data_IF_557625000290
#
_entry.id   IF_557625000290
#
_cell.length_a   1.000
_cell.length_b   1.000
_cell.length_c   1.000
_cell.angle_alpha   90.00
_cell.angle_beta   90.00
_cell.angle_gamma   90.00
#
_symmetry.space_group_name_H-M   'P 1'
#
loop_
_entity.id
_entity.type
_entity.pdbx_description
1 polymer ?
#
# COMPACT_ATOMS: atom_id res chain seq x y z
N UNK A 1 42.69 -16.66 -35.16
CA UNK A 1 41.01 -16.57 -35.88
C UNK A 1 40.16 -17.45 -34.41
N UNK A 2 40.89 -18.16 -33.63
CA UNK A 2 39.53 -18.66 -32.74
C UNK A 2 38.97 -17.83 -30.93
N UNK A 3 39.90 -16.79 -31.05
CA UNK A 3 39.03 -15.99 -30.16
C UNK A 3 38.44 -15.11 -30.40
N UNK A 4 38.06 -14.41 -31.49
CA UNK A 4 36.47 -13.38 -31.64
C UNK A 4 35.40 -14.11 -31.80
N UNK A 5 34.94 -15.62 -31.88
CA UNK A 5 34.38 -16.07 -31.96
C UNK A 5 33.61 -16.53 -30.51
N UNK A 6 34.87 -16.85 -29.58
CA UNK A 6 34.62 -17.34 -28.25
C UNK A 6 33.86 -15.54 -27.43
N UNK A 7 34.36 -14.41 -27.57
CA UNK A 7 33.79 -13.19 -27.05
C UNK A 7 32.15 -12.98 -27.62
N UNK A 8 32.06 -13.74 -29.38
CA UNK A 8 30.72 -13.41 -29.37
C UNK A 8 29.81 -14.37 -28.79
N UNK A 9 30.36 -15.78 -28.19
CA UNK A 9 29.20 -15.99 -28.04
C UNK A 9 29.19 -16.50 -26.03
N UNK A 10 30.27 -15.54 -25.84
CA UNK A 10 30.10 -15.55 -23.96
C UNK A 10 29.38 -13.69 -23.50
N UNK A 11 30.13 -13.09 -24.59
CA UNK A 11 29.53 -11.79 -23.87
C UNK A 11 28.36 -10.63 -24.80
N UNK A 12 27.57 -11.64 -25.33
CA UNK A 12 26.69 -11.49 -26.56
C UNK A 12 25.12 -10.82 -25.69
N UNK A 13 24.96 -11.16 -24.33
CA UNK A 13 24.05 -11.17 -23.43
C UNK A 13 24.12 -9.23 -22.96
N UNK A 14 23.89 -8.28 -23.45
CA UNK A 14 23.79 -7.36 -22.72
C UNK A 14 22.26 -7.42 -22.22
N UNK A 15 22.64 -7.30 -20.32
CA UNK A 15 21.89 -7.27 -19.41
C UNK A 15 21.03 -5.87 -19.82
N UNK A 16 20.04 -6.34 -20.55
CA UNK A 16 18.96 -5.11 -20.50
C UNK A 16 17.62 -5.13 -19.36
N UNK A 17 17.62 -5.56 -18.61
CA UNK A 17 16.48 -5.93 -18.10
C UNK A 17 16.68 -6.15 -16.11
N UNK A 18 17.70 -5.60 -15.98
CA UNK A 18 17.82 -5.74 -14.65
C UNK A 18 17.23 -4.37 -13.58
N UNK A 19 17.57 -3.27 -14.20
CA UNK A 19 16.95 -1.73 -13.56
C UNK A 19 16.23 -1.54 -14.04
N UNK A 20 15.07 -1.87 -15.04
CA UNK A 20 13.41 -1.47 -15.02
C UNK A 20 12.84 -2.69 -13.87
N UNK A 21 13.37 -2.29 -12.65
CA UNK A 21 11.78 -2.65 -11.39
C UNK A 21 11.12 -1.34 -11.73
N UNK A 22 9.90 -1.84 -12.41
CA UNK A 22 8.67 -0.48 -12.20
C UNK A 22 8.61 0.18 -11.15
N UNK A 23 8.88 -0.19 -10.18
CA UNK A 23 8.60 0.24 -8.90
C UNK A 23 9.66 1.32 -8.76
N UNK A 24 10.84 1.71 -9.47
CA UNK A 24 11.65 2.61 -9.03
C UNK A 24 11.52 4.25 -9.97
N UNK A 25 10.65 4.05 -11.20
CA UNK A 25 10.18 4.81 -12.13
C UNK A 25 9.09 5.37 -11.75
N UNK A 26 8.09 4.54 -11.08
CA UNK A 26 7.03 4.78 -10.18
C UNK A 26 6.95 5.87 -9.29
N UNK A 27 8.16 5.70 -8.23
CA UNK A 27 8.31 5.70 -7.02
C UNK A 27 8.73 7.29 -7.09
N UNK A 28 9.74 7.46 -8.43
CA UNK A 28 9.90 9.23 -8.41
C UNK A 28 8.66 9.74 -8.97
N UNK A 29 8.05 9.34 -9.77
CA UNK A 29 6.83 10.26 -10.39
C UNK A 29 5.81 10.35 -9.10
N UNK A 30 5.59 9.19 -8.48
CA UNK A 30 5.25 9.81 -6.57
C UNK A 30 5.76 11.23 -5.92
N UNK A 31 6.88 10.90 -6.22
CA UNK A 31 7.79 11.87 -5.23
C UNK A 31 7.90 13.33 -6.00
N UNK A 32 8.11 13.04 -7.36
CA UNK A 32 7.50 14.20 -7.96
C UNK A 32 6.42 14.91 -8.03
N UNK A 33 5.36 13.70 -7.63
CA UNK A 33 3.99 14.04 -7.74
C UNK A 33 3.39 14.76 -6.15
N UNK A 34 4.11 14.59 -5.60
CA UNK A 34 4.04 14.85 -4.35
C UNK A 34 4.51 16.06 -3.75
N UNK A 35 5.63 16.59 -4.10
CA UNK A 35 6.37 18.06 -4.22
C UNK A 35 5.75 19.15 -4.95
N UNK A 36 4.99 18.51 -5.88
CA UNK A 36 4.55 19.30 -6.89
C UNK A 36 2.70 19.86 -5.83
N UNK A 37 1.90 18.97 -5.15
CA UNK A 37 1.00 18.82 -4.48
C UNK A 37 1.35 19.84 -3.39
N UNK A 38 2.48 19.38 -2.33
CA UNK A 38 2.84 20.47 -1.73
C UNK A 38 3.10 21.75 -2.23
N UNK A 39 3.71 22.30 -2.76
CA UNK A 39 4.06 23.73 -3.21
C UNK A 39 2.77 24.07 -3.64
N UNK A 40 1.60 23.79 -4.37
CA UNK A 40 0.49 24.01 -4.92
C UNK A 40 -0.40 24.65 -3.85
N UNK A 41 -0.42 23.51 -2.71
CA UNK A 41 -0.88 23.89 -1.40
C UNK A 41 -0.21 24.96 -0.90
N UNK A 42 0.59 25.16 -0.73
CA UNK A 42 1.87 26.02 0.16
C UNK A 42 1.32 27.40 -0.61
N UNK A 43 1.40 27.43 -1.89
CA UNK A 43 0.92 29.43 -3.22
C UNK A 43 -0.77 28.98 -2.26
N UNK A 44 -1.58 28.08 -2.31
CA UNK A 44 -3.09 28.68 -1.38
C UNK A 44 -3.12 28.73 -0.64
N UNK A 45 -1.61 28.60 0.42
CA UNK A 45 -2.09 29.62 2.00
C UNK A 45 -2.15 28.25 2.55
N UNK A 46 -2.05 27.22 2.51
CA UNK A 46 -2.09 26.42 3.39
C UNK A 46 -1.04 25.80 4.07
N UNK A 47 -0.84 26.38 4.92
CA UNK A 47 0.81 26.01 5.93
C UNK A 47 0.68 24.78 6.15
N UNK A 48 2.01 23.98 6.07
CA UNK A 48 2.36 22.88 6.61
C UNK A 48 1.67 22.55 8.22
N UNK A 49 0.56 22.34 8.54
CA UNK A 49 0.84 21.66 9.89
C UNK A 49 1.74 20.44 9.95
N UNK A 50 3.16 21.01 10.07
CA UNK A 50 4.36 20.08 10.88
C UNK A 50 3.92 19.64 12.06
N UNK A 51 2.78 18.54 12.37
CA UNK A 51 2.91 17.61 13.50
C UNK A 51 4.09 17.20 13.69
N UNK A 52 4.94 17.66 14.33
CA UNK A 52 6.34 17.32 15.00
C UNK A 52 6.64 15.69 15.12
N UNK A 53 7.13 14.76 13.91
CA UNK A 53 6.76 13.54 14.16
C UNK A 53 7.35 13.37 15.59
N UNK A 54 6.79 12.87 16.44
CA UNK A 54 7.81 12.20 17.55
C UNK A 54 8.82 11.50 16.90
N UNK A 55 10.06 11.41 17.35
CA UNK A 55 11.19 11.35 16.66
C UNK A 55 11.00 9.71 16.99
N UNK A 56 10.17 9.22 17.44
CA UNK A 56 10.19 7.49 17.94
C UNK A 56 8.49 7.18 17.45
N UNK A 57 8.24 5.94 16.71
CA UNK A 57 6.67 5.67 17.02
C UNK A 57 6.70 5.56 18.01
N UNK A 58 5.10 5.32 18.33
CA UNK A 58 4.73 5.16 19.64
C UNK A 58 5.15 3.90 19.84
N UNK A 59 5.66 2.98 20.97
CA UNK A 59 4.84 1.39 21.18
C UNK A 59 4.07 1.27 21.69
N UNK A 60 3.90 -0.41 20.99
CA UNK A 60 2.39 -1.24 21.13
C UNK A 60 1.94 -0.56 22.73
N UNK A 61 2.39 -0.87 23.69
CA UNK A 61 2.21 -0.43 24.88
C UNK A 61 1.20 1.05 25.08
N UNK A 62 1.82 2.14 24.44
CA UNK A 62 1.25 3.06 24.07
C UNK A 62 -0.02 3.30 23.08
N UNK A 63 0.32 2.51 22.60
CA UNK A 63 -1.00 2.71 21.43
C UNK A 63 -2.15 1.74 21.55
N UNK A 64 -1.81 0.81 22.54
CA UNK A 64 -2.86 0.21 23.18
C UNK A 64 -3.54 1.09 24.06
N UNK A 65 -2.91 1.89 24.93
CA UNK A 65 -3.55 3.00 25.93
C UNK A 65 -4.42 4.07 25.46
N UNK A 66 -3.52 4.56 23.68
CA UNK A 66 -4.06 5.33 23.16
C UNK A 66 -5.37 5.45 22.28
N UNK A 67 -5.94 4.00 21.97
CA UNK A 67 -6.73 3.20 21.74
C UNK A 67 -7.86 3.48 22.29
N UNK A 68 -7.56 2.99 23.85
CA UNK A 68 -8.69 2.77 24.97
C UNK A 68 -9.13 3.87 25.19
N UNK A 69 -7.87 5.18 25.32
CA UNK A 69 -8.26 6.61 26.05
C UNK A 69 -9.40 7.41 24.37
N UNK A 70 -9.21 6.58 23.30
CA UNK A 70 -10.11 6.89 21.94
C UNK A 70 -11.62 6.14 22.38
N UNK A 71 -11.58 5.15 22.72
CA UNK A 71 -13.35 4.55 23.05
C UNK A 71 -13.57 5.31 23.77
N UNK A 72 -13.15 5.35 24.60
CA UNK A 72 -13.78 6.61 26.64
C UNK A 72 -14.07 7.08 25.81
N UNK A 73 -13.51 8.29 25.04
CA UNK A 73 -13.75 9.84 24.19
C UNK A 73 -14.53 9.96 23.74
N UNK A 74 -14.90 9.02 22.95
CA UNK A 74 -15.82 8.75 21.98
C UNK A 74 -16.94 8.31 22.82
N UNK A 75 -17.14 7.66 23.59
CA UNK A 75 -18.14 7.19 24.62
C UNK A 75 -18.62 5.94 24.11
N UNK A 76 -17.73 5.33 23.10
CA UNK A 76 -18.32 3.41 22.92
C UNK A 76 -17.45 3.20 24.18
N UNK A 77 -17.19 3.18 25.17
CA UNK A 77 -17.15 2.48 26.26
C UNK A 77 -17.15 3.35 27.54
N UNK A 78 -17.40 2.64 28.42
CA UNK A 78 -17.91 2.95 29.82
C UNK A 78 -17.27 3.00 31.05
N UNK A 79 -16.79 3.31 32.01
CA UNK A 79 -16.67 2.50 33.09
C UNK A 79 -17.54 2.46 34.18
N UNK A 80 -18.05 1.36 34.89
CA UNK A 80 -19.06 1.41 36.01
C UNK A 80 -18.79 1.65 37.12
N UNK A 81 -19.51 2.22 38.37
CA UNK A 81 -19.35 2.25 39.85
C UNK A 81 -18.73 1.02 40.60
N UNK A 82 -18.48 0.17 39.46
CA UNK A 82 -17.95 -1.22 39.96
C UNK A 82 -16.26 -1.31 39.36
N UNK A 83 -15.76 0.02 38.92
CA UNK A 83 -14.92 -0.17 37.46
C UNK A 83 -14.58 -1.28 37.00
N UNK A 84 -16.03 -1.69 36.33
CA UNK A 84 -16.04 -2.32 35.37
C UNK A 84 -16.34 -1.20 34.19
N UNK A 85 -15.83 -2.12 32.79
CA UNK A 85 -15.47 -1.48 31.55
C UNK A 85 -16.95 -1.86 31.34
N UNK A 86 -17.68 -1.16 30.39
CA UNK A 86 -19.09 -1.78 29.88
C UNK A 86 -18.74 -0.64 28.00
N UNK A 87 -19.51 -2.04 27.33
CA UNK A 87 -19.62 -1.74 26.28
C UNK A 87 -21.01 -0.84 25.96
N UNK A 88 -20.90 0.42 25.00
CA UNK A 88 -22.52 1.19 24.69
C UNK A 88 -22.86 0.17 23.83
N UNK A 89 -24.49 0.69 23.23
CA UNK A 89 -24.67 0.46 22.36
C UNK A 89 -23.88 0.75 20.89
N UNK A 90 -23.51 2.09 21.18
CA UNK A 90 -23.02 2.94 20.42
C UNK A 90 -21.95 2.16 19.90
N UNK A 91 -20.98 1.66 20.71
CA UNK A 91 -19.51 1.26 20.96
C UNK A 91 -19.43 -0.10 20.30
N UNK A 92 -20.92 -0.87 20.59
CA UNK A 92 -21.60 -2.24 20.04
C UNK A 92 -21.71 -2.32 18.40
N UNK A 93 -22.51 -1.34 17.91
CA UNK A 93 -22.42 -0.65 16.42
C UNK A 93 -21.15 -0.18 15.77
N UNK A 94 -20.71 0.88 16.31
CA UNK A 94 -19.11 0.80 15.74
C UNK A 94 -17.84 -0.34 15.33
N UNK A 95 -18.11 -1.36 16.42
CA UNK A 95 -17.55 -2.47 16.02
C UNK A 95 -17.68 -3.44 15.34
N UNK A 96 -19.38 -3.52 15.08
CA UNK A 96 -20.06 -3.84 14.00
C UNK A 96 -19.35 -3.95 13.05
N UNK A 97 -19.92 -2.27 12.84
CA UNK A 97 -19.35 -1.45 11.29
C UNK A 97 -17.66 -1.97 11.03
N UNK A 98 -17.29 -1.70 12.04
CA UNK A 98 -15.82 -1.68 11.74
C UNK A 98 -15.24 -3.05 11.10
N UNK A 99 -16.40 -4.39 11.78
CA UNK A 99 -15.95 -5.68 11.22
C UNK A 99 -16.58 -6.24 10.00
N UNK A 100 -17.66 -4.98 9.26
CA UNK A 100 -18.15 -5.22 7.82
C UNK A 100 -17.33 -4.84 7.33
N UNK A 101 -16.80 -3.93 7.60
CA UNK A 101 -15.80 -2.81 6.41
C UNK A 101 -14.31 -3.23 6.38
N UNK A 102 -13.66 -4.53 7.29
CA UNK A 102 -13.09 -5.26 7.51
C UNK A 102 -13.43 -6.42 5.95
N UNK A 103 -14.21 -6.78 6.31
CA UNK A 103 -14.41 -8.01 5.49
C UNK A 103 -14.46 -7.70 3.83
N UNK A 104 -15.01 -6.42 3.74
CA UNK A 104 -15.61 -5.94 2.42
C UNK A 104 -13.71 -5.67 1.81
N UNK A 105 -13.23 -5.18 2.56
CA UNK A 105 -11.89 -5.05 2.00
C UNK A 105 -10.79 -5.97 2.11
N UNK A 106 -11.03 -6.81 2.67
CA UNK A 106 -10.33 -8.56 2.17
C UNK A 106 -10.99 -8.94 0.81
N UNK A 107 -12.10 -8.86 0.80
CA UNK A 107 -13.27 -9.18 -0.80
C UNK A 107 -12.43 -8.50 -1.95
N UNK A 108 -12.65 -7.04 -1.54
CA UNK A 108 -12.24 -6.08 -2.63
C UNK A 108 -10.29 -6.76 -2.79
N UNK A 109 -9.69 -7.12 -2.02
CA UNK A 109 -8.63 -7.14 -2.04
C UNK A 109 -8.46 -8.44 -3.28
N UNK A 110 -9.20 -9.38 -2.42
CA UNK A 110 -9.21 -10.66 -2.94
C UNK A 110 -9.40 -10.63 -4.68
N UNK A 111 -10.67 -9.75 -5.26
CA UNK A 111 -11.12 -9.38 -6.42
C UNK A 111 -9.67 -8.45 -6.83
N UNK A 112 -9.31 -7.77 -6.59
CA UNK A 112 -8.16 -7.01 -7.46
C UNK A 112 -7.34 -7.95 -7.80
N UNK A 113 -6.68 -9.00 -6.77
CA UNK A 113 -5.81 -10.20 -7.04
C UNK A 113 -6.64 -11.23 -7.92
N UNK A 114 -7.23 -11.65 -8.05
CA UNK A 114 -7.79 -12.20 -9.29
C UNK A 114 -8.13 -11.47 -10.75
N UNK A 115 -8.14 -10.05 -10.72
CA UNK A 115 -8.33 -9.46 -12.04
C UNK A 115 -6.63 -9.08 -12.31
N UNK A 116 -5.94 -9.22 -11.44
CA UNK A 116 -4.59 -9.00 -11.79
C UNK A 116 -4.04 -10.28 -12.26
N UNK A 117 -4.43 -11.73 -11.91
CA UNK A 117 -4.08 -13.11 -12.53
C UNK A 117 -4.43 -13.11 -13.63
N UNK A 118 -5.79 -12.80 -14.10
CA UNK A 118 -6.82 -13.01 -15.65
C UNK A 118 -5.89 -11.75 -15.93
N UNK A 119 -5.24 -11.04 -16.05
CA UNK A 119 -4.68 -9.77 -16.90
C UNK A 119 -3.42 -10.64 -17.32
N UNK A 120 -2.47 -10.85 -16.37
CA UNK A 120 -1.56 -11.77 -16.96
C UNK A 120 -1.47 -13.32 -17.25
N UNK A 121 -2.47 -13.74 -17.42
CA UNK A 121 -3.07 -15.22 -18.32
C UNK A 121 -3.41 -14.73 -19.43
N UNK A 122 -4.01 -13.26 -19.86
CA UNK A 122 -4.54 -12.82 -20.84
C UNK A 122 -3.07 -12.54 -21.81
N UNK A 123 -2.10 -11.63 -20.74
CA UNK A 123 -1.41 -11.29 -21.63
C UNK A 123 0.22 -12.71 -22.40
N UNK A 124 0.33 -13.19 -21.70
CA UNK A 124 0.54 -15.00 -21.67
C UNK A 124 -0.04 -15.48 -23.22
N UNK A 125 -1.36 -15.56 -23.05
CA UNK A 125 -1.83 -16.35 -24.55
C UNK A 125 -2.00 -15.07 -25.41
N UNK A 126 -1.82 -13.89 -25.75
CA UNK A 126 -1.24 -12.97 -26.33
C UNK A 126 -0.06 -13.30 -26.82
N UNK A 127 0.66 -13.30 -26.19
CA UNK A 127 2.12 -13.38 -26.87
C UNK A 127 2.68 -14.81 -27.44
N UNK A 128 1.70 -16.02 -26.69
CA UNK A 128 1.68 -17.77 -27.27
C UNK A 128 1.12 -17.34 -28.56
N UNK A 129 0.02 -16.77 -28.99
CA UNK A 129 -0.29 -16.44 -30.08
C UNK A 129 0.43 -15.55 -31.42
N UNK A 130 1.20 -14.57 -30.90
CA UNK A 130 1.70 -13.84 -31.36
C UNK A 130 3.33 -14.66 -31.89
N UNK A 131 3.62 -15.42 -31.41
CA UNK A 131 4.89 -16.02 -31.56
C UNK A 131 4.60 -17.42 -32.34
N UNK A 132 3.36 -18.05 -32.34
CA UNK A 132 3.03 -18.78 -33.68
C UNK A 132 2.76 -17.78 -34.50
N UNK A 133 1.86 -16.96 -34.78
CA UNK A 133 1.66 -16.42 -36.01
C UNK A 133 3.53 -15.95 -36.96
N UNK A 134 4.32 -15.54 -36.01
CA UNK A 134 5.80 -15.34 -36.63
C UNK A 134 6.49 -16.86 -37.10
N UNK A 135 6.04 -18.00 -36.96
CA UNK A 135 6.65 -19.34 -37.23
C UNK A 135 5.88 -19.56 -38.65
#
# INVERSE_FOLDING_TARGET
>A
MTDALSSHLLGGKKHHDEDKNVETEEIKHLEKGADYLTTLLLQQGVKETKTKAKKTPPKLEELKKIFVQNLLKAGYVKVDDKDRTILTDDGQKFLANQTKNAAIRVELAKLKNLEYRRSLERKTKSHSKKRKKKR
#
